data_IF_804005201123
#
_entry.id   IF_804005201123
#
_cell.length_a   1.000
_cell.length_b   1.000
_cell.length_c   1.000
_cell.angle_alpha   90.00
_cell.angle_beta   90.00
_cell.angle_gamma   90.00
#
_symmetry.space_group_name_H-M   'P 1'
#
loop_
_entity.id
_entity.type
_entity.pdbx_description
1 polymer ?
#
# COMPACT_ATOMS: atom_id res chain seq x y z
N UNK A 1 6.25 -13.39 -5.03
CA UNK A 1 7.81 -13.28 -5.53
C UNK A 1 7.67 -13.68 -7.06
N UNK A 2 7.39 -14.36 -7.50
CA UNK A 2 7.52 -14.91 -9.11
C UNK A 2 7.16 -13.65 -10.27
N UNK A 3 6.09 -13.60 -9.83
CA UNK A 3 5.17 -12.64 -10.54
C UNK A 3 6.46 -10.92 -10.63
N UNK A 4 6.71 -10.45 -9.43
CA UNK A 4 7.58 -9.28 -9.28
C UNK A 4 9.06 -9.52 -9.89
N UNK A 5 9.56 -10.92 -9.94
CA UNK A 5 11.19 -11.24 -10.71
C UNK A 5 10.48 -11.05 -12.24
N UNK A 6 9.69 -11.47 -12.67
CA UNK A 6 9.08 -11.53 -14.30
C UNK A 6 8.92 -10.51 -14.08
N UNK A 7 8.53 -9.59 -13.32
CA UNK A 7 8.40 -7.82 -13.57
C UNK A 7 9.48 -6.90 -14.27
N UNK A 8 10.12 -7.43 -12.93
CA UNK A 8 11.78 -7.01 -13.07
C UNK A 8 12.46 -7.25 -14.24
N UNK A 9 12.80 -8.45 -14.56
CA UNK A 9 13.54 -9.15 -15.78
C UNK A 9 12.66 -9.10 -17.21
N UNK A 10 11.42 -8.77 -17.31
CA UNK A 10 11.07 -8.96 -18.53
C UNK A 10 10.25 -7.45 -19.44
N UNK A 11 9.91 -6.78 -18.08
CA UNK A 11 9.09 -6.03 -18.54
C UNK A 11 9.73 -4.28 -18.16
N UNK A 12 11.01 -4.34 -17.19
CA UNK A 12 11.83 -3.58 -16.57
C UNK A 12 10.91 -2.08 -16.47
N UNK A 13 10.18 -1.85 -15.73
CA UNK A 13 9.68 -0.56 -15.83
C UNK A 13 10.69 0.23 -15.01
N UNK A 14 10.04 1.47 -14.97
CA UNK A 14 10.49 2.89 -14.11
C UNK A 14 10.07 2.70 -13.11
N UNK A 15 8.40 2.14 -13.00
CA UNK A 15 7.66 2.51 -11.74
C UNK A 15 6.68 1.54 -11.96
N UNK A 16 6.66 0.86 -10.68
CA UNK A 16 5.40 -0.14 -10.13
C UNK A 16 4.59 0.58 -9.29
N UNK A 17 3.48 0.66 -9.70
CA UNK A 17 2.21 0.94 -8.08
C UNK A 17 1.32 -0.54 -7.73
N UNK A 18 2.05 -0.61 -6.56
CA UNK A 18 1.40 -2.00 -6.12
C UNK A 18 -0.22 -1.55 -5.47
N UNK A 19 -1.35 -2.45 -5.67
CA UNK A 19 -2.64 -1.83 -5.15
C UNK A 19 -2.80 -3.14 -3.98
N UNK A 20 -2.52 -2.71 -2.95
CA UNK A 20 -3.04 -3.70 -1.04
C UNK A 20 -4.03 -3.68 -0.21
N UNK A 21 -5.06 -3.25 -1.41
CA UNK A 21 -6.05 -2.96 -0.88
C UNK A 21 -6.92 -4.14 -0.22
N UNK A 22 -7.58 -4.54 0.84
CA UNK A 22 -8.14 -5.88 1.34
C UNK A 22 -7.88 -6.30 2.31
N UNK A 23 -6.59 -7.62 2.41
CA UNK A 23 -6.29 -8.53 3.40
C UNK A 23 -5.02 -8.37 3.99
N UNK A 24 -4.36 -7.59 3.49
CA UNK A 24 -2.53 -7.54 4.12
C UNK A 24 -1.94 -6.19 4.64
N UNK A 25 -1.22 -6.27 5.68
CA UNK A 25 -0.46 -5.40 6.35
C UNK A 25 0.32 -4.68 5.18
N UNK A 26 0.26 -3.65 4.93
CA UNK A 26 1.64 -3.38 3.74
C UNK A 26 3.06 -3.22 4.19
N UNK A 27 3.31 -3.39 5.73
CA UNK A 27 4.77 -4.02 6.26
C UNK A 27 5.11 -5.40 5.73
N UNK A 28 3.98 -6.51 4.82
CA UNK A 28 4.40 -7.94 4.04
C UNK A 28 4.86 -7.49 2.74
N UNK A 29 4.08 -6.53 2.16
CA UNK A 29 4.54 -6.13 0.97
C UNK A 29 6.48 -5.61 0.92
N UNK A 30 6.82 -4.77 2.14
CA UNK A 30 8.05 -4.19 2.39
C UNK A 30 9.16 -5.33 2.71
N UNK A 31 8.59 -6.57 3.21
CA UNK A 31 9.15 -7.78 3.41
C UNK A 31 9.32 -8.29 2.45
N UNK A 32 8.44 -8.75 1.44
CA UNK A 32 8.91 -9.44 0.04
C UNK A 32 9.51 -8.52 -0.32
N UNK A 33 9.36 -7.44 -0.72
CA UNK A 33 10.42 -6.58 -1.59
C UNK A 33 12.19 -6.43 -1.20
N UNK A 34 11.84 -6.79 0.31
CA UNK A 34 13.74 -6.55 0.93
C UNK A 34 14.14 -8.24 0.45
N UNK A 35 13.24 -9.28 0.22
CA UNK A 35 13.68 -10.16 0.28
C UNK A 35 14.97 -10.75 -0.81
N UNK A 36 15.57 -11.81 -0.87
CA UNK A 36 16.80 -11.91 -2.21
C UNK A 36 16.10 -12.27 -3.47
N UNK A 37 16.81 -11.35 -4.33
CA UNK A 37 16.62 -11.26 -5.35
C UNK A 37 15.32 -10.25 -6.02
N UNK A 38 14.75 -9.57 -5.21
CA UNK A 38 13.87 -8.23 -4.94
C UNK A 38 14.97 -6.92 -4.86
N UNK A 39 15.35 -7.27 -3.80
CA UNK A 39 15.91 -5.89 -3.28
C UNK A 39 17.03 -5.03 -3.75
N UNK A 40 17.61 -5.84 -4.88
CA UNK A 40 18.52 -5.37 -5.92
C UNK A 40 17.76 -4.62 -6.91
N UNK A 41 16.52 -4.77 -6.94
CA UNK A 41 15.51 -4.81 -8.59
C UNK A 41 14.71 -3.43 -7.83
N UNK A 42 13.87 -3.69 -7.17
CA UNK A 42 13.18 -2.55 -6.46
C UNK A 42 13.40 -1.87 -5.54
N UNK A 43 13.00 -0.76 -5.51
CA UNK A 43 13.02 0.19 -4.03
C UNK A 43 11.68 0.34 -3.57
N UNK A 44 11.29 0.15 -2.16
CA UNK A 44 9.71 1.26 -1.74
C UNK A 44 10.41 2.88 -1.74
N UNK A 45 9.41 3.80 -2.76
CA UNK A 45 9.28 4.86 -2.86
C UNK A 45 8.73 5.83 -2.10
N UNK A 46 7.57 4.79 -1.83
CA UNK A 46 6.24 5.94 -1.14
C UNK A 46 4.97 4.78 -0.85
N UNK A 47 4.77 4.73 0.58
CA UNK A 47 2.82 4.11 0.66
C UNK A 47 2.29 5.03 0.85
N UNK A 48 0.99 5.29 -0.03
CA UNK A 48 0.05 5.65 0.56
C UNK A 48 -1.29 5.13 0.89
N UNK A 49 -1.85 5.96 1.88
CA UNK A 49 -2.91 5.13 1.91
C UNK A 49 -4.11 5.91 1.75
N UNK A 50 -5.59 5.84 0.83
CA UNK A 50 -6.57 6.07 0.71
C UNK A 50 -7.78 6.14 1.56
N UNK A 51 -8.31 7.25 2.24
CA UNK A 51 -9.18 6.99 2.90
C UNK A 51 -10.38 7.95 2.54
N UNK A 52 -11.59 7.01 2.81
CA UNK A 52 -12.88 7.50 2.77
C UNK A 52 -13.66 8.54 4.22
N UNK A 53 -13.28 9.80 3.87
CA UNK A 53 -13.66 10.40 4.71
C UNK A 53 -15.38 10.57 5.50
N UNK A 54 -16.23 10.06 4.52
CA UNK A 54 -17.47 9.62 5.06
C UNK A 54 -17.70 8.58 5.66
N UNK A 55 -16.63 7.55 6.05
CA UNK A 55 -16.97 6.46 6.58
C UNK A 55 -15.95 6.04 7.36
N UNK A 56 -14.40 6.43 7.21
CA UNK A 56 -13.08 6.20 8.19
C UNK A 56 -13.53 6.29 9.98
N UNK A 57 -14.36 7.64 10.24
CA UNK A 57 -14.43 7.53 11.40
C UNK A 57 -15.48 6.78 12.35
N UNK A 58 -16.38 6.27 11.28
CA UNK A 58 -17.08 5.28 11.52
C UNK A 58 -16.60 3.59 11.48
N UNK A 59 -15.49 3.15 10.76
CA UNK A 59 -14.93 2.15 10.68
C UNK A 59 -13.51 1.91 11.07
N UNK A 60 -12.81 2.92 11.76
CA UNK A 60 -11.60 2.92 12.40
C UNK A 60 -11.34 2.30 14.08
N UNK A 61 -12.69 2.70 14.45
CA UNK A 61 -12.86 1.68 16.16
C UNK A 61 -12.82 -0.02 16.26
N UNK A 62 -13.51 -0.24 14.62
CA UNK A 62 -13.52 -1.35 14.57
C UNK A 62 -12.62 -2.34 13.70
N UNK A 63 -12.05 -1.69 13.00
CA UNK A 63 -10.89 -2.70 12.05
C UNK A 63 -10.03 -2.37 12.16
N UNK A 64 -9.43 -2.81 12.88
CA UNK A 64 -7.68 -2.49 13.05
C UNK A 64 -7.11 -2.38 12.00
N UNK A 65 -7.20 -3.05 10.86
CA UNK A 65 -6.07 -2.57 9.31
C UNK A 65 -6.44 -1.09 8.91
N UNK A 66 -8.03 -0.77 8.86
CA UNK A 66 -7.77 0.88 8.68
C UNK A 66 -6.80 1.61 9.37
N UNK A 67 -7.01 1.84 10.34
CA UNK A 67 -6.17 2.64 11.53
C UNK A 67 -4.72 1.94 11.30
N UNK A 68 -3.78 0.55 10.80
CA UNK A 68 -2.52 0.36 10.40
C UNK A 68 -2.40 0.89 9.26
N UNK A 69 -3.18 0.43 8.07
CA UNK A 69 -2.81 0.85 7.41
C UNK A 69 -2.78 3.03 7.23
N UNK A 70 -3.73 3.87 7.70
CA UNK A 70 -3.07 5.10 7.65
C UNK A 70 -2.37 5.10 8.49
N UNK A 71 -1.62 4.19 9.41
CA UNK A 71 -0.23 4.82 10.42
C UNK A 71 0.81 4.34 9.49
N UNK A 72 1.05 3.31 8.91
CA UNK A 72 2.20 3.34 8.06
C UNK A 72 2.32 3.45 6.73
N UNK A 73 1.61 4.90 6.22
CA UNK A 73 1.59 5.54 5.41
C UNK A 73 2.59 7.07 5.40
N UNK A 74 3.59 7.15 4.40
CA UNK A 74 3.92 8.03 3.85
C UNK A 74 3.18 9.00 3.70
N UNK A 75 2.40 8.92 3.28
CA UNK A 75 0.78 10.14 3.05
C UNK A 75 -0.68 9.57 2.68
N UNK A 76 -1.39 10.16 2.84
CA UNK A 76 -2.72 10.29 3.56
C UNK A 76 -3.38 10.44 2.01
N UNK A 77 -4.34 9.65 1.46
CA UNK A 77 -5.45 10.79 0.41
C UNK A 77 -6.51 10.66 0.77
N UNK A 78 -7.41 12.05 1.42
CA UNK A 78 -8.30 12.08 2.18
C UNK A 78 -9.32 12.20 0.90
N UNK A 79 -10.42 10.84 0.48
CA UNK A 79 -10.92 10.73 -0.55
C UNK A 79 -12.76 11.00 0.00
N UNK A 80 -13.90 11.46 -0.92
CA UNK A 80 -15.24 11.80 -0.97
C UNK A 80 -15.44 13.10 0.36
N UNK A 81 -14.61 13.54 0.29
CA UNK A 81 -14.80 15.13 1.20
C UNK A 81 -15.71 15.71 1.32
N UNK A 82 -16.54 15.96 -0.10
CA UNK A 82 -17.85 16.13 -0.45
C UNK A 82 -18.88 15.40 0.40
N UNK A 83 -19.03 14.35 0.43
CA UNK A 83 -20.00 13.33 1.17
C UNK A 83 -19.72 12.84 3.09
N UNK A 84 -18.52 14.18 3.10
CA UNK A 84 -18.54 14.01 4.67
C UNK A 84 -19.01 15.14 5.18
N UNK A 85 -19.92 15.19 6.02
CA UNK A 85 -20.93 15.94 6.66
C UNK A 85 -21.51 15.85 8.03
#
# INVERSE_FOLDING_TARGET
>A
LRALERIAREVAPELVILEATGVSETSDLERIIDSPGLRDRFVVRANLCVVDASAFTKVAPFLRAATSQARAADAIVVNKCDLAG
#
